data_IF_342602863274
#
_entry.id   IF_342602863274
#
_cell.length_a   1.000
_cell.length_b   1.000
_cell.length_c   1.000
_cell.angle_alpha   90.00
_cell.angle_beta   90.00
_cell.angle_gamma   90.00
#
_symmetry.space_group_name_H-M   'P 1'
#
loop_
_entity.id
_entity.type
_entity.pdbx_description
1 polymer ?
#
# COMPACT_ATOMS: atom_id res chain seq x y z
N UNK A 1 8.62 -11.94 16.02
CA UNK A 1 7.95 -11.43 15.23
C UNK A 1 9.03 -11.69 13.96
N UNK A 2 8.06 -12.69 12.83
CA UNK A 2 8.96 -13.07 11.83
C UNK A 2 8.25 -11.57 10.27
N UNK A 3 9.55 -11.35 9.97
CA UNK A 3 9.04 -10.12 8.77
C UNK A 3 9.36 -11.01 7.56
N UNK A 4 8.75 -10.91 6.81
CA UNK A 4 8.31 -11.70 5.55
C UNK A 4 9.02 -9.71 4.20
N UNK A 5 10.05 -10.06 3.72
CA UNK A 5 10.77 -9.11 3.28
C UNK A 5 9.80 -8.86 1.62
N UNK A 6 9.51 -7.83 1.28
CA UNK A 6 9.12 -7.13 -0.16
C UNK A 6 9.73 -6.78 -1.55
N UNK A 7 9.98 -7.81 -2.31
CA UNK A 7 11.42 -7.17 -3.16
C UNK A 7 11.11 -6.23 -4.06
N UNK A 8 11.66 -4.95 -4.63
CA UNK A 8 11.35 -4.25 -6.17
C UNK A 8 11.48 -5.19 -7.24
N UNK A 9 11.25 -4.82 -8.50
CA UNK A 9 11.16 -5.67 -9.76
C UNK A 9 13.09 -6.09 -9.55
N UNK A 10 13.65 -5.59 -9.57
CA UNK A 10 14.91 -5.95 -9.31
C UNK A 10 15.68 -6.87 -8.41
N UNK A 11 14.23 -7.47 -7.16
CA UNK A 11 14.72 -8.39 -6.35
C UNK A 11 15.36 -7.97 -5.20
N UNK A 12 15.57 -6.05 -5.08
CA UNK A 12 15.84 -5.56 -4.20
C UNK A 12 14.64 -5.48 -2.82
N UNK A 13 15.28 -5.36 -1.36
CA UNK A 13 14.65 -5.37 -0.12
C UNK A 13 13.77 -4.17 0.01
N UNK A 14 12.58 -3.63 -0.19
CA UNK A 14 12.04 -2.06 0.09
C UNK A 14 11.41 -2.19 1.09
N UNK A 15 10.54 -2.82 1.68
CA UNK A 15 9.83 -3.18 2.68
C UNK A 15 10.13 -4.65 3.45
N UNK A 16 8.96 -4.67 4.21
CA UNK A 16 8.94 -6.06 5.42
C UNK A 16 7.47 -5.68 5.93
N UNK A 17 7.31 -7.25 5.69
CA UNK A 17 5.40 -7.24 5.74
C UNK A 17 5.38 -8.76 7.42
N UNK A 18 4.54 -8.29 8.19
CA UNK A 18 4.40 -8.72 9.09
C UNK A 18 2.79 -9.66 9.35
N UNK A 19 3.24 -11.26 8.66
CA UNK A 19 2.06 -11.76 8.49
C UNK A 19 0.99 -11.75 9.40
N UNK A 20 1.39 -11.79 10.40
CA UNK A 20 0.06 -11.79 12.02
C UNK A 20 -0.55 -10.39 12.02
N UNK A 21 -0.03 -9.28 11.75
CA UNK A 21 -0.66 -8.09 12.05
C UNK A 21 -1.33 -7.72 10.69
N UNK A 22 -0.50 -7.70 9.50
CA UNK A 22 -0.27 -7.60 7.93
C UNK A 22 0.25 -6.45 7.98
N UNK A 23 0.74 -5.75 9.33
CA UNK A 23 1.69 -4.26 8.90
C UNK A 23 2.59 -4.62 8.23
N UNK A 24 3.39 -3.27 7.40
CA UNK A 24 4.08 -2.84 6.52
C UNK A 24 5.36 -1.87 6.95
N UNK A 25 6.01 -2.35 6.67
CA UNK A 25 7.04 -1.41 7.27
C UNK A 25 8.55 -1.05 5.98
N UNK A 26 9.00 0.08 6.30
CA UNK A 26 9.64 0.76 5.38
C UNK A 26 11.16 0.72 5.73
N UNK A 27 12.04 0.67 5.17
CA UNK A 27 13.86 -0.33 5.53
C UNK A 27 13.92 0.76 7.09
N UNK A 28 13.42 1.67 7.18
CA UNK A 28 13.59 2.20 8.51
C UNK A 28 13.16 1.89 9.50
N UNK A 29 12.19 0.59 9.27
CA UNK A 29 11.35 0.65 10.44
C UNK A 29 10.25 1.03 10.55
N UNK A 30 10.00 2.18 9.95
CA UNK A 30 8.50 3.27 10.25
C UNK A 30 7.29 2.39 9.29
N UNK A 31 6.02 2.28 10.06
CA UNK A 31 5.28 1.20 9.68
C UNK A 31 4.37 2.76 8.50
N UNK A 32 4.03 1.88 7.28
CA UNK A 32 3.28 3.11 6.25
C UNK A 32 2.07 2.52 5.66
N UNK A 33 1.70 1.20 5.87
CA UNK A 33 0.79 0.30 5.20
C UNK A 33 0.15 -0.85 6.04
N UNK A 34 -1.02 -1.29 5.81
CA UNK A 34 -1.42 -2.71 6.09
C UNK A 34 -2.48 -3.56 5.10
N UNK A 35 -2.30 -4.52 5.33
CA UNK A 35 -2.62 -5.68 4.21
C UNK A 35 -3.84 -6.14 5.00
N UNK A 36 -5.12 -6.14 4.53
CA UNK A 36 -6.52 -6.38 5.39
C UNK A 36 -7.10 -6.92 3.63
N UNK A 37 -7.31 -8.20 4.13
CA UNK A 37 -8.09 -9.25 2.71
C UNK A 37 -7.21 -9.02 1.82
N UNK A 38 -7.60 -8.46 0.60
CA UNK A 38 -7.03 -8.03 -0.68
C UNK A 38 -6.41 -6.49 -0.87
N UNK A 39 -6.87 -6.09 0.34
CA UNK A 39 -6.56 -4.60 -0.27
C UNK A 39 -5.44 -4.28 0.64
N UNK A 40 -4.66 -3.29 0.08
CA UNK A 40 -3.17 -2.56 0.72
C UNK A 40 -3.65 -0.99 1.37
N UNK A 41 -3.62 -0.42 2.52
CA UNK A 41 -4.10 0.32 2.91
C UNK A 41 -3.23 0.73 3.50
N UNK A 42 -3.05 2.61 3.48
CA UNK A 42 -2.48 4.01 4.56
C UNK A 42 -2.36 3.80 5.82
N UNK A 43 -1.35 3.86 6.24
CA UNK A 43 -1.57 3.69 8.11
C UNK A 43 -3.05 4.04 8.31
N UNK A 44 -3.41 5.46 7.70
CA UNK A 44 -4.60 6.28 8.11
C UNK A 44 -5.34 5.30 7.77
N UNK A 45 -5.70 4.32 6.89
CA UNK A 45 -6.97 3.11 6.35
C UNK A 45 -7.31 3.91 5.17
N UNK A 46 -6.69 4.57 4.39
CA UNK A 46 -7.22 4.65 2.93
C UNK A 46 -6.63 3.18 1.97
N UNK A 47 -7.32 3.29 1.44
CA UNK A 47 -6.57 1.73 0.16
C UNK A 47 -6.09 2.50 -0.43
N UNK A 48 -4.71 2.24 -0.72
CA UNK A 48 -3.65 2.91 -2.02
C UNK A 48 -3.16 1.61 -3.19
N UNK A 49 -3.84 0.31 -2.37
CA UNK A 49 -3.11 -0.86 -3.60
C UNK A 49 -4.12 -2.25 -3.22
N UNK A 50 -3.83 -3.45 -3.75
CA UNK A 50 -3.79 -4.64 -3.39
C UNK A 50 -3.08 -5.80 -3.51
N UNK A 51 -3.07 -6.75 -2.40
CA UNK A 51 -2.56 -7.48 -2.28
C UNK A 51 -3.16 -9.04 -2.91
N UNK A 52 -1.68 -9.15 -3.62
CA UNK A 52 -2.36 -10.68 -4.18
C UNK A 52 -1.91 -11.90 -4.08
N UNK A 53 -1.66 -12.27 -2.65
CA UNK A 53 -0.95 -13.41 -2.15
C UNK A 53 -0.03 -13.13 -2.31
N UNK A 54 0.67 -12.65 -3.31
CA UNK A 54 2.62 -12.77 -3.59
C UNK A 54 2.93 -11.32 -3.58
N UNK A 55 2.60 -10.60 -4.25
CA UNK A 55 2.57 -9.22 -4.65
C UNK A 55 1.85 -8.27 -4.54
N UNK A 56 2.31 -7.13 -4.64
CA UNK A 56 1.58 -6.17 -4.41
C UNK A 56 1.47 -5.41 -5.67
N UNK A 57 0.10 -4.85 -5.93
CA UNK A 57 -0.11 -3.46 -6.82
C UNK A 57 -0.65 -2.30 -6.49
N UNK A 58 -0.05 -1.39 -6.77
CA UNK A 58 -0.56 0.03 -6.62
C UNK A 58 -1.80 0.13 -7.01
N UNK A 59 -3.08 1.90 -6.96
CA UNK A 59 -4.06 1.69 -7.43
C UNK A 59 -4.36 1.62 -8.75
N UNK A 60 -3.39 1.98 -9.77
CA UNK A 60 -3.07 1.56 -10.93
C UNK A 60 -3.22 0.09 -11.62
N UNK A 61 -2.81 -0.62 -10.68
CA UNK A 61 -2.79 -2.11 -11.03
C UNK A 61 -1.69 -2.51 -11.46
N UNK A 62 -0.59 -1.47 -11.24
CA UNK A 62 0.58 -1.79 -11.61
C UNK A 62 1.62 -2.71 -10.62
N UNK A 63 2.64 -3.79 -10.55
CA UNK A 63 3.25 -3.97 -9.74
C UNK A 63 4.45 -3.43 -9.12
N UNK A 64 3.86 -3.47 -7.70
CA UNK A 64 5.19 -2.87 -7.26
C UNK A 64 6.25 -3.18 -6.30
N UNK A 65 5.88 -4.82 -5.59
CA UNK A 65 6.78 -5.14 -4.37
C UNK A 65 6.22 -6.69 -4.75
N UNK A 66 7.12 -7.68 -4.44
CA UNK A 66 6.61 -8.99 -4.32
C UNK A 66 7.47 -9.67 -3.24
N UNK A 67 6.79 -10.55 -2.86
CA UNK A 67 7.65 -11.52 -2.35
C UNK A 67 8.84 -12.52 -3.04
N UNK A 68 9.98 -12.94 -2.30
CA UNK A 68 10.84 -13.61 -2.49
C UNK A 68 10.08 -14.64 -3.62
N UNK A 69 10.65 -15.25 -4.69
CA UNK A 69 9.69 -16.42 -5.14
C UNK A 69 8.67 -16.68 -6.28
N UNK A 70 8.11 -14.98 -5.81
CA UNK A 70 6.68 -14.81 -6.61
C UNK A 70 7.01 -15.27 -8.01
N UNK A 71 6.27 -15.21 -8.92
CA UNK A 71 5.95 -16.01 -10.30
C UNK A 71 4.58 -14.71 -10.66
N UNK A 72 4.84 -13.50 -11.38
CA UNK A 72 3.96 -12.72 -12.08
C UNK A 72 4.34 -12.54 -13.30
N UNK A 73 2.59 -12.83 -13.96
CA UNK A 73 2.16 -12.81 -15.51
C UNK A 73 3.89 -13.72 -16.06
N UNK A 74 3.82 -14.77 -15.44
CA UNK A 74 4.71 -15.82 -15.59
C UNK A 74 6.22 -15.78 -15.66
N UNK A 75 6.71 -14.27 -15.00
CA UNK A 75 8.30 -13.93 -14.74
C UNK A 75 8.30 -14.30 -13.51
N UNK A 76 9.22 -15.03 -13.40
CA UNK A 76 9.99 -15.47 -11.76
C UNK A 76 10.81 -14.08 -11.59
N UNK A 77 10.89 -13.78 -10.16
CA UNK A 77 11.12 -12.25 -9.67
C UNK A 77 12.26 -12.96 -9.50
N UNK A 78 13.62 -12.48 -9.34
CA UNK A 78 15.10 -12.62 -9.11
C UNK A 78 15.42 -12.66 -7.69
N UNK A 79 15.83 -13.75 -6.92
CA UNK A 79 15.80 -13.74 -5.56
C UNK A 79 17.54 -13.58 -4.87
N UNK A 80 17.59 -12.29 -4.09
CA UNK A 80 18.95 -12.26 -3.55
C UNK A 80 18.97 -13.33 -2.71
N UNK A 81 20.63 -13.65 -2.69
CA UNK A 81 20.96 -14.81 -2.02
C UNK A 81 21.19 -14.36 -0.43
N UNK A 82 21.67 -13.03 -0.23
CA UNK A 82 21.47 -12.14 0.93
C UNK A 82 20.58 -11.73 1.58
N UNK A 83 19.70 -11.57 2.13
CA UNK A 83 18.51 -10.46 2.92
C UNK A 83 19.47 -9.72 3.66
N UNK A 84 18.85 -8.28 3.54
CA UNK A 84 19.58 -7.51 4.60
C UNK A 84 18.37 -7.88 5.55
N UNK A 85 19.00 -7.34 6.89
CA UNK A 85 18.64 -7.81 8.60
C UNK A 85 16.93 -7.00 8.23
N UNK A 86 16.29 -7.40 9.40
CA UNK A 86 15.07 -6.38 9.21
C UNK A 86 15.35 -5.76 10.24
N UNK A 87 14.72 -4.04 9.77
CA UNK A 87 14.62 -3.40 11.23
C UNK A 87 14.01 -3.28 12.32
N UNK A 88 14.16 -2.97 13.29
CA UNK A 88 13.53 -3.18 14.97
C UNK A 88 12.31 -1.78 14.08
N UNK A 89 11.08 -2.61 14.98
CA UNK A 89 9.53 -1.45 14.46
C UNK A 89 8.73 -1.88 15.82
N UNK A 90 7.97 -1.18 16.21
CA UNK A 90 7.16 -0.80 17.07
C UNK A 90 5.51 -1.15 15.70
N UNK A 91 4.61 -2.31 15.73
CA UNK A 91 3.74 -2.27 15.15
C UNK A 91 2.25 -1.49 16.03
N UNK A 92 1.81 -0.82 15.05
CA UNK A 92 0.31 -0.59 16.26
C UNK A 92 -0.43 -2.04 16.75
N UNK A 93 -1.08 -2.07 17.33
CA UNK A 93 -1.75 -2.95 18.01
C UNK A 93 -3.48 -3.27 17.49
N UNK A 94 -4.04 -2.29 16.86
CA UNK A 94 -5.46 -1.91 16.15
C UNK A 94 -5.00 -1.48 14.39
N UNK A 95 -5.78 -1.67 13.46
CA UNK A 95 -5.63 -0.74 12.32
C UNK A 95 -6.80 -0.09 12.28
N UNK A 96 -6.83 1.21 11.56
CA UNK A 96 -7.75 2.37 11.77
C UNK A 96 -8.57 2.11 11.07
N UNK A 97 -9.73 2.55 11.06
CA UNK A 97 -11.06 2.73 10.05
C UNK A 97 -10.74 2.64 8.76
N UNK A 98 -11.02 1.76 7.32
CA UNK A 98 -10.92 1.27 6.43
C UNK A 98 -11.77 2.24 5.24
N UNK A 99 -10.59 2.79 4.39
CA UNK A 99 -11.74 3.65 3.19
C UNK A 99 -11.39 3.01 2.05
N UNK A 100 -12.25 1.82 1.12
CA UNK A 100 -11.57 1.15 0.10
C UNK A 100 -11.85 2.07 -1.27
N UNK A 101 -11.22 1.49 -1.83
CA UNK A 101 -11.26 2.31 -3.53
C UNK A 101 -12.56 1.78 -3.71
N UNK A 102 -12.77 2.60 -5.03
CA UNK A 102 -13.99 2.52 -5.59
C UNK A 102 -14.05 1.53 -6.88
N UNK A 103 -13.00 1.99 -7.77
CA UNK A 103 -12.58 1.30 -8.79
C UNK A 103 -11.63 -0.41 -8.91
N UNK A 104 -12.41 -0.78 -9.36
CA UNK A 104 -11.85 -1.93 -9.44
C UNK A 104 -10.02 -1.89 -9.68
N UNK A 105 -9.67 -3.27 -9.20
CA UNK A 105 -8.47 -3.57 -9.92
C UNK A 105 -8.43 -4.17 -11.35
N UNK A 106 -7.91 -3.24 -12.10
CA UNK A 106 -7.35 -3.59 -13.75
C UNK A 106 -5.76 -4.23 -13.68
N UNK A 107 -5.38 -5.09 -13.46
CA UNK A 107 -4.06 -5.89 -13.60
C UNK A 107 -3.15 -5.39 -15.04
N UNK A 108 -2.37 -4.70 -14.62
CA UNK A 108 -1.19 -4.37 -15.78
C UNK A 108 -0.12 -4.99 -16.00
N UNK A 109 0.65 -5.35 -16.63
CA UNK A 109 1.75 -6.05 -17.02
C UNK A 109 2.98 -5.46 -16.70
N UNK A 110 2.36 -3.92 -16.52
CA UNK A 110 3.91 -2.77 -15.62
C UNK A 110 4.49 -2.99 -14.67
N UNK A 111 5.16 -2.88 -14.36
CA UNK A 111 5.92 -2.58 -12.61
C UNK A 111 6.07 -1.40 -12.60
N UNK A 112 6.19 -0.33 -11.48
CA UNK A 112 6.31 1.00 -10.98
C UNK A 112 7.27 0.78 -10.34
N UNK A 113 7.80 1.91 -9.69
CA UNK A 113 8.60 1.96 -8.37
C UNK A 113 7.57 1.98 -6.84
N UNK A 114 8.62 1.56 -5.77
CA UNK A 114 8.08 1.51 -4.64
C UNK A 114 7.28 2.88 -4.12
N UNK A 115 8.39 3.96 -5.11
CA UNK A 115 7.53 5.29 -4.49
C UNK A 115 6.36 5.67 -4.98
N UNK A 116 5.64 5.02 -6.17
CA UNK A 116 4.74 5.01 -6.79
C UNK A 116 3.26 4.55 -5.60
N UNK A 117 3.31 3.83 -4.68
CA UNK A 117 2.78 3.50 -3.83
C UNK A 117 2.42 4.91 -2.32
N UNK A 118 3.82 5.38 -2.50
CA UNK A 118 3.88 6.42 -1.48
C UNK A 118 3.12 7.63 -1.87
N UNK A 119 3.39 7.78 -3.22
CA UNK A 119 2.78 8.94 -4.06
C UNK A 119 1.02 8.82 -4.40
N UNK A 120 0.60 7.79 -4.29
CA UNK A 120 -0.76 7.16 -4.08
C UNK A 120 -1.55 7.89 -2.88
N UNK A 121 -0.44 7.64 -1.87
CA UNK A 121 -1.12 7.68 -0.60
C UNK A 121 -1.27 9.26 -0.24
N UNK A 122 -0.09 9.81 -0.39
CA UNK A 122 0.00 11.51 -0.30
C UNK A 122 -0.74 12.27 -1.18
N UNK A 123 -1.46 11.56 -2.86
CA UNK A 123 -2.28 12.29 -3.03
C UNK A 123 -3.90 12.22 -2.47
N UNK A 124 -3.89 11.04 -2.09
CA UNK A 124 -5.32 10.94 -1.63
C UNK A 124 -5.10 11.79 -0.14
N UNK A 125 -4.20 11.72 0.50
CA UNK A 125 -4.60 12.18 1.71
C UNK A 125 -4.29 14.41 1.42
N UNK A 126 -3.36 14.85 0.12
CA UNK A 126 -3.98 16.04 -0.17
C UNK A 126 -5.74 16.18 -0.85
N UNK A 127 -6.15 14.95 -1.63
CA UNK A 127 -7.62 15.15 -1.67
C UNK A 127 -8.75 15.08 -0.73
N UNK A 128 -8.50 14.75 0.12
CA UNK A 128 -8.87 14.59 1.64
C UNK A 128 -8.95 16.01 2.47
N UNK A 129 -7.75 16.71 2.65
CA UNK A 129 -7.52 18.32 3.14
C UNK A 129 -8.30 18.99 2.28
N UNK A 130 -8.10 18.77 1.13
CA UNK A 130 -8.70 19.88 0.12
C UNK A 130 -10.38 19.59 0.47
N UNK A 131 -10.92 18.46 0.12
CA UNK A 131 -12.28 18.35 1.16
C UNK A 131 -12.59 18.84 2.51
N UNK A 132 -12.19 18.46 3.13
CA UNK A 132 -12.06 18.87 4.34
C UNK A 132 -12.23 20.85 4.31
N UNK A 133 -11.16 20.90 3.87
CA UNK A 133 -11.46 22.56 3.40
C UNK A 133 -12.34 23.19 3.13
N UNK A 134 -12.85 22.54 2.02
CA UNK A 134 -14.07 23.37 1.47
C UNK A 134 -15.75 22.48 2.11
N UNK A 135 -15.56 21.54 2.81
CA UNK A 135 -16.71 21.40 3.94
C UNK A 135 -17.25 22.63 4.87
N UNK A 136 -16.38 23.43 5.51
CA UNK A 136 -16.81 24.66 6.06
C UNK A 136 -17.33 25.49 5.76
N UNK A 137 -17.20 26.04 4.58
CA UNK A 137 -17.63 26.64 3.28
C UNK A 137 -18.74 26.41 2.67
N UNK A 138 -18.83 24.83 2.91
CA UNK A 138 -20.15 24.32 1.80
C UNK A 138 -21.38 23.72 2.69
N UNK A 139 -21.24 24.16 4.34
CA UNK A 139 -21.96 24.03 5.28
C UNK A 139 -23.74 23.93 4.47
N UNK A 140 -24.32 24.83 3.76
CA UNK A 140 -25.53 25.27 2.88
C UNK A 140 -25.51 24.51 2.21
N UNK A 141 -24.75 24.00 1.14
CA UNK A 141 -24.68 22.91 0.24
C UNK A 141 -24.71 21.42 0.12
N UNK A 142 -25.27 20.60 1.07
CA UNK A 142 -25.16 19.59 1.37
C UNK A 142 -25.11 18.51 -0.13
N UNK A 143 -25.69 18.80 -1.35
CA UNK A 143 -25.13 18.19 -2.28
C UNK A 143 -23.54 18.22 -2.76
N UNK A 144 -23.06 19.27 -2.21
CA UNK A 144 -21.44 19.18 -2.96
C UNK A 144 -20.85 18.24 -2.04
N UNK A 145 -21.09 17.71 -0.55
CA UNK A 145 -20.27 16.93 -0.08
C UNK A 145 -20.86 15.35 -0.87
N UNK A 146 -21.11 15.34 -1.11
CA UNK A 146 -22.12 14.18 -1.92
C UNK A 146 -21.11 13.53 -3.02
N UNK A 147 -21.07 15.01 -3.52
CA UNK A 147 -20.75 14.85 -5.13
C UNK A 147 -18.93 14.00 -4.95
N UNK A 148 -18.20 14.55 -3.97
CA UNK A 148 -16.79 13.97 -3.38
C UNK A 148 -16.46 13.09 -3.08
N UNK A 149 -17.61 11.90 -2.56
CA UNK A 149 -17.76 10.91 -2.35
C UNK A 149 -17.54 9.95 -3.79
#
# INVERSE_FOLDING_TARGET
MKLVPLLDRSGNVKAWADPGSGWIIDLSGKVFAFVFFNGIFSRHGTQVGWWLGDHIRNRYGQVVLSQPDAEIDGIKIPFQKRLPTPPKAHLPTSHPAMIRLLTPLLKKHQWADFGSLHHGFEQLRAYEKNVRRLRPQNNVSGPTSSVLL
#
